data_IF_979952894650
#
_entry.id   IF_979952894650
#
_cell.length_a   1.000
_cell.length_b   1.000
_cell.length_c   1.000
_cell.angle_alpha   90.00
_cell.angle_beta   90.00
_cell.angle_gamma   90.00
#
_symmetry.space_group_name_H-M   'P 1'
#
loop_
_entity.id
_entity.type
_entity.pdbx_description
1 polymer ?
#
# COMPACT_ATOMS: atom_id res chain seq x y z
N UNK A 1 -10.52 -16.62 8.92
CA UNK A 1 -10.79 -16.88 7.56
C UNK A 1 -11.49 -15.98 6.84
N UNK A 2 -11.40 -14.62 5.88
CA UNK A 2 -12.17 -14.58 4.91
C UNK A 2 -11.39 -14.26 3.79
N UNK A 3 -10.27 -14.92 3.25
CA UNK A 3 -9.92 -14.97 2.23
C UNK A 3 -10.45 -16.28 1.57
N UNK A 4 -11.16 -15.98 -0.26
CA UNK A 4 -11.42 -17.27 -0.89
C UNK A 4 -10.82 -18.53 -1.11
N UNK A 5 -11.73 -19.50 -0.32
CA UNK A 5 -10.37 -20.65 -0.46
C UNK A 5 -9.49 -21.14 -1.65
N UNK A 6 -9.99 -20.27 -2.88
CA UNK A 6 -9.43 -21.29 -3.96
C UNK A 6 -7.98 -20.09 -4.05
N UNK A 7 -7.78 -19.24 -2.95
CA UNK A 7 -6.46 -18.71 -2.90
C UNK A 7 -5.59 -19.74 -1.89
N UNK A 8 -4.24 -19.56 -2.82
CA UNK A 8 -3.06 -20.35 -1.78
C UNK A 8 -2.83 -19.84 -0.39
N UNK A 9 -2.87 -19.00 -0.12
CA UNK A 9 -2.44 -18.44 1.11
C UNK A 9 -3.68 -18.57 1.90
N UNK A 10 -4.95 -18.87 1.65
CA UNK A 10 -6.17 -19.81 2.27
C UNK A 10 -5.95 -21.23 2.03
N UNK A 11 -5.86 -21.78 1.57
CA UNK A 11 -5.70 -22.82 1.40
C UNK A 11 -3.91 -23.31 2.65
N UNK A 12 -3.15 -22.64 2.33
CA UNK A 12 -1.81 -22.84 3.25
C UNK A 12 -1.93 -23.01 4.96
N UNK A 13 -2.63 -21.65 5.25
CA UNK A 13 -3.03 -21.11 6.57
C UNK A 13 -4.40 -22.03 7.31
N UNK A 14 -5.66 -22.35 6.42
CA UNK A 14 -6.62 -22.95 7.05
C UNK A 14 -6.30 -24.35 7.13
N UNK A 15 -6.12 -25.11 5.99
CA UNK A 15 -5.86 -26.22 5.64
C UNK A 15 -4.54 -26.81 6.12
N UNK A 16 -3.45 -25.90 5.35
CA UNK A 16 -1.85 -26.74 5.87
C UNK A 16 -1.87 -26.40 7.55
N UNK A 17 -1.65 -25.32 7.78
CA UNK A 17 -1.41 -24.94 9.02
C UNK A 17 -1.98 -25.04 9.81
N UNK A 18 -3.32 -25.22 9.50
CA UNK A 18 -4.34 -25.29 10.57
C UNK A 18 -4.74 -26.76 11.10
N UNK A 19 -4.55 -27.54 10.13
CA UNK A 19 -4.64 -29.07 10.46
C UNK A 19 -3.25 -29.09 11.18
N UNK A 20 -2.11 -29.13 10.45
CA UNK A 20 -0.66 -29.00 11.69
C UNK A 20 -0.70 -28.86 13.29
N UNK A 21 -1.40 -27.34 13.16
CA UNK A 21 -0.73 -26.49 14.40
C UNK A 21 -2.03 -26.49 15.56
N UNK A 22 -3.26 -26.85 14.93
CA UNK A 22 -4.39 -26.99 15.30
C UNK A 22 -5.36 -25.72 16.05
N UNK A 23 -4.93 -24.84 15.47
CA UNK A 23 -5.59 -23.34 16.03
C UNK A 23 -7.43 -23.77 15.40
N UNK A 24 -8.35 -22.99 15.72
CA UNK A 24 -9.42 -22.71 15.09
C UNK A 24 -9.68 -21.51 14.57
N UNK A 25 -10.47 -22.06 13.42
CA UNK A 25 -10.52 -21.00 12.18
C UNK A 25 -11.90 -20.45 12.31
N UNK A 26 -12.28 -18.95 12.44
CA UNK A 26 -13.30 -18.25 12.38
C UNK A 26 -13.28 -17.81 10.82
N UNK A 27 -14.56 -18.03 10.42
CA UNK A 27 -14.75 -17.44 9.53
C UNK A 27 -16.18 -15.79 10.21
N UNK A 28 -15.74 -14.76 9.11
CA UNK A 28 -16.94 -13.98 9.36
C UNK A 28 -18.25 -13.94 8.68
N UNK A 29 -19.21 -13.88 9.06
CA UNK A 29 -20.12 -13.94 8.73
C UNK A 29 -20.30 -13.25 7.30
N UNK A 30 -19.86 -12.25 6.78
CA UNK A 30 -19.96 -11.65 5.53
C UNK A 30 -19.12 -10.86 5.17
N UNK A 31 -17.91 -10.89 3.93
CA UNK A 31 -17.04 -9.97 3.57
C UNK A 31 -16.89 -8.52 4.50
N UNK A 32 -18.41 -7.60 4.75
CA UNK A 32 -18.30 -6.18 4.96
C UNK A 32 -18.20 -6.63 5.93
N UNK A 33 -18.87 -7.86 7.02
CA UNK A 33 -18.74 -7.62 8.69
C UNK A 33 -17.16 -8.25 9.19
N UNK A 34 -16.23 -8.87 8.34
CA UNK A 34 -14.88 -8.96 8.69
C UNK A 34 -14.15 -8.33 9.86
N UNK A 35 -14.53 -7.00 9.48
CA UNK A 35 -13.84 -6.07 10.61
C UNK A 35 -14.31 -6.12 11.88
N UNK A 36 -15.69 -6.26 12.12
CA UNK A 36 -16.52 -6.54 13.40
C UNK A 36 -16.28 -7.20 13.88
N UNK A 37 -16.28 -8.68 12.92
CA UNK A 37 -16.41 -10.31 13.79
C UNK A 37 -14.54 -10.47 14.36
N UNK A 38 -13.34 -9.83 13.74
CA UNK A 38 -12.26 -9.48 14.03
C UNK A 38 -12.03 -8.93 15.30
N UNK A 39 -12.45 -8.05 15.45
CA UNK A 39 -12.91 -7.60 17.06
C UNK A 39 -13.23 -8.01 18.07
N UNK A 40 -14.24 -8.78 17.49
CA UNK A 40 -15.32 -9.75 18.64
C UNK A 40 -14.55 -11.28 19.12
N UNK A 41 -14.05 -11.51 17.80
CA UNK A 41 -13.13 -13.12 18.30
C UNK A 41 -11.62 -12.46 18.83
N UNK A 42 -10.98 -11.67 18.48
CA UNK A 42 -9.76 -10.93 18.76
C UNK A 42 -8.76 -12.54 18.37
N UNK A 43 -7.89 -12.32 17.36
CA UNK A 43 -7.35 -13.21 16.65
C UNK A 43 -6.12 -13.25 17.58
N UNK A 44 -5.10 -14.67 17.94
CA UNK A 44 -3.87 -14.57 18.08
C UNK A 44 -2.97 -15.30 17.05
N UNK A 45 -3.68 -15.10 15.59
CA UNK A 45 -3.08 -15.05 14.83
C UNK A 45 -3.90 -14.35 13.72
N UNK A 46 -3.44 -13.78 12.42
CA UNK A 46 -4.02 -13.22 11.28
C UNK A 46 -2.97 -12.82 10.28
N UNK A 47 -3.69 -13.67 9.42
CA UNK A 47 -3.15 -13.26 7.77
C UNK A 47 -3.63 -12.55 7.21
N UNK A 48 -3.71 -11.43 6.17
CA UNK A 48 -4.51 -10.57 5.61
C UNK A 48 -3.41 -9.60 4.55
N UNK A 49 -4.33 -9.43 3.44
CA UNK A 49 -3.88 -8.51 2.30
C UNK A 49 -3.53 -7.17 2.99
N UNK A 50 -2.90 -6.28 2.19
CA UNK A 50 -2.06 -5.12 2.56
C UNK A 50 -3.24 -4.68 2.45
N UNK A 51 -4.51 -4.47 1.60
CA UNK A 51 -5.67 -3.67 1.24
C UNK A 51 -6.55 -3.46 2.84
N UNK A 52 -6.90 -4.42 3.62
CA UNK A 52 -7.27 -4.42 5.04
C UNK A 52 -6.21 -4.05 6.20
N UNK A 53 -4.95 -3.89 6.30
CA UNK A 53 -4.35 -3.41 7.35
C UNK A 53 -4.37 -1.65 7.05
N UNK A 54 -4.24 -1.36 5.67
CA UNK A 54 -4.52 -0.18 4.92
C UNK A 54 -5.83 0.47 5.39
N UNK A 55 -6.40 0.02 5.06
CA UNK A 55 -8.25 -0.01 5.72
C UNK A 55 -8.11 0.40 7.31
N UNK A 56 -7.69 -0.63 7.83
CA UNK A 56 -7.51 0.15 9.47
C UNK A 56 -6.55 1.34 9.87
N UNK A 57 -6.02 1.61 8.87
CA UNK A 57 -4.82 2.86 9.22
C UNK A 57 -5.46 3.83 8.95
N UNK A 58 -6.21 3.96 7.46
CA UNK A 58 -7.70 4.83 7.33
C UNK A 58 -8.61 5.35 8.36
N UNK A 59 -9.00 3.73 8.24
CA UNK A 59 -10.02 4.46 9.78
C UNK A 59 -9.71 4.97 10.83
N UNK A 60 -8.31 4.80 11.25
CA UNK A 60 -7.70 5.91 12.40
C UNK A 60 -7.59 6.92 12.13
N UNK A 61 -6.80 6.95 11.05
CA UNK A 61 -6.59 8.70 10.55
C UNK A 61 -8.11 9.41 10.28
N UNK A 62 -8.62 9.01 9.37
CA UNK A 62 -10.55 9.85 9.52
C UNK A 62 -10.93 9.66 11.20
N UNK A 63 -10.60 8.66 11.60
CA UNK A 63 -11.24 9.05 13.26
C UNK A 63 -10.21 10.16 13.99
N UNK A 64 -9.17 10.31 13.78
CA UNK A 64 -8.74 11.50 14.31
C UNK A 64 -8.58 12.60 13.49
N UNK A 65 -8.86 12.57 12.64
CA UNK A 65 -9.27 14.25 12.27
C UNK A 65 -10.30 14.13 12.53
N UNK A 66 -11.56 13.38 13.03
CA UNK A 66 -12.48 13.70 13.64
C UNK A 66 -12.83 14.10 14.76
N UNK A 67 -11.76 13.86 15.49
CA UNK A 67 -11.35 13.84 17.32
C UNK A 67 -11.21 14.90 17.47
N UNK A 68 -11.52 15.01 18.73
CA UNK A 68 -11.50 16.74 19.63
C UNK A 68 -10.06 16.78 19.56
N UNK A 69 -9.56 18.05 20.27
CA UNK A 69 -8.53 18.44 20.14
C UNK A 69 -7.43 17.96 21.35
N UNK A 70 -8.02 17.07 22.80
CA UNK A 70 -7.40 16.81 23.34
C UNK A 70 -7.25 14.84 23.26
N UNK A 71 -7.83 14.66 22.24
CA UNK A 71 -8.14 13.84 21.85
C UNK A 71 -6.90 13.73 20.13
N UNK A 72 -6.82 14.20 19.65
CA UNK A 72 -6.01 14.93 18.39
C UNK A 72 -4.30 14.86 19.40
N UNK A 73 -4.36 15.40 20.38
CA UNK A 73 -2.71 15.46 20.96
C UNK A 73 -2.44 14.82 21.90
N UNK A 74 -3.08 13.71 22.13
CA UNK A 74 -2.91 12.52 23.01
C UNK A 74 -2.58 11.33 21.65
N UNK A 75 -3.44 11.17 20.63
CA UNK A 75 -3.01 10.71 19.49
C UNK A 75 -1.67 11.33 18.99
N UNK A 76 -1.42 12.29 18.56
CA UNK A 76 -0.07 12.94 17.68
C UNK A 76 0.93 12.37 18.42
N UNK A 77 1.11 12.82 20.31
CA UNK A 77 2.24 12.21 21.11
C UNK A 77 2.63 10.99 21.31
N UNK A 78 1.26 9.74 21.29
CA UNK A 78 1.26 8.60 21.31
C UNK A 78 1.83 7.80 20.15
N UNK A 79 1.51 8.45 19.06
CA UNK A 79 2.10 8.04 17.67
C UNK A 79 3.69 8.25 17.38
N UNK A 80 3.99 10.09 18.15
CA UNK A 80 5.06 10.49 17.86
C UNK A 80 6.14 9.34 18.73
N UNK A 81 5.71 8.47 19.47
CA UNK A 81 6.85 7.63 20.72
C UNK A 81 6.60 6.77 20.24
N UNK A 82 5.53 6.46 19.92
CA UNK A 82 5.53 4.91 19.36
C UNK A 82 6.56 4.54 18.20
N UNK A 83 6.63 5.97 17.10
CA UNK A 83 7.24 5.72 16.41
C UNK A 83 8.57 5.75 16.41
N UNK A 84 9.25 6.45 17.80
CA UNK A 84 10.52 6.09 18.08
C UNK A 84 10.93 4.95 18.88
N UNK A 85 10.24 4.52 19.45
CA UNK A 85 10.14 3.35 20.25
C UNK A 85 10.53 2.49 18.75
N UNK A 86 9.72 2.35 17.57
CA UNK A 86 9.57 0.89 16.99
C UNK A 86 11.16 1.33 16.45
N UNK A 87 11.27 2.37 15.70
CA UNK A 87 12.38 2.97 15.17
C UNK A 87 13.55 2.44 15.58
N UNK A 88 14.07 2.67 16.96
CA UNK A 88 15.01 2.04 17.80
C UNK A 88 14.95 0.83 17.82
N UNK A 89 14.20 -0.35 17.84
CA UNK A 89 14.06 -1.65 17.68
C UNK A 89 14.51 -2.04 16.75
N UNK A 90 13.89 -1.37 15.23
CA UNK A 90 14.36 -2.48 14.45
C UNK A 90 15.77 -1.59 13.98
N UNK A 91 16.16 -0.28 14.43
CA UNK A 91 17.83 -0.36 14.12
C UNK A 91 18.77 -1.33 15.44
N UNK A 92 17.84 -1.95 16.18
CA UNK A 92 18.58 -3.36 16.88
C UNK A 92 19.37 -2.80 17.91
N UNK A 93 18.72 -1.06 18.32
CA UNK A 93 19.53 -0.55 19.68
C UNK A 93 18.53 -0.42 20.58
N UNK A 94 18.66 -0.60 21.94
CA UNK A 94 18.28 -0.58 23.09
C UNK A 94 17.21 1.30 23.42
N UNK A 95 16.31 0.94 23.64
CA UNK A 95 14.96 1.60 23.87
C UNK A 95 16.03 2.31 25.43
N UNK A 96 16.00 3.83 25.42
CA UNK A 96 16.48 4.24 26.63
C UNK A 96 15.29 4.34 27.54
N UNK A 97 15.51 4.15 28.81
CA UNK A 97 14.63 4.25 30.07
C UNK A 97 13.49 5.48 29.57
N UNK A 98 14.19 6.38 29.72
CA UNK A 98 12.85 7.68 29.39
C UNK A 98 11.74 7.61 28.36
N UNK A 99 12.24 6.93 27.11
CA UNK A 99 11.42 6.40 25.94
C UNK A 99 10.59 5.15 26.45
N UNK A 100 10.91 3.76 27.30
CA UNK A 100 10.35 2.78 28.15
C UNK A 100 8.96 3.46 28.46
N UNK A 101 9.12 4.63 29.34
CA UNK A 101 8.35 5.60 30.32
C UNK A 101 7.31 5.89 29.47
N UNK A 102 7.45 6.70 28.23
CA UNK A 102 6.67 7.59 27.50
C UNK A 102 5.89 6.80 27.37
N UNK A 103 6.93 5.25 26.14
CA UNK A 103 5.92 4.71 25.61
C UNK A 103 5.00 3.67 26.66
N UNK A 104 5.33 3.03 27.75
CA UNK A 104 4.58 2.90 28.63
C UNK A 104 2.82 3.75 28.75
N UNK A 105 3.29 5.35 28.81
CA UNK A 105 2.09 6.24 29.17
C UNK A 105 1.56 6.02 27.69
N UNK A 106 2.07 6.11 26.60
CA UNK A 106 1.43 5.87 25.42
C UNK A 106 0.44 4.85 25.16
N UNK A 107 1.03 3.84 25.60
CA UNK A 107 0.53 2.46 25.71
C UNK A 107 -1.03 2.65 26.43
N UNK A 108 -1.14 2.86 27.59
CA UNK A 108 -2.08 3.01 28.74
C UNK A 108 -3.10 4.02 28.06
N UNK A 109 -2.87 5.15 27.46
CA UNK A 109 -3.63 6.11 27.12
C UNK A 109 -4.10 6.06 25.57
N UNK A 110 -3.80 5.33 24.43
CA UNK A 110 -3.91 5.34 23.51
C UNK A 110 -3.65 4.13 22.89
N UNK A 111 -2.41 3.44 22.58
CA UNK A 111 -2.25 2.16 21.77
C UNK A 111 -2.81 0.99 22.11
N UNK A 112 -3.11 1.10 23.90
CA UNK A 112 -4.14 -0.70 23.69
C UNK A 112 -5.13 -0.66 23.36
N UNK A 113 -5.99 0.81 23.59
CA UNK A 113 -7.46 0.93 22.99
C UNK A 113 -7.69 0.89 21.95
N UNK A 114 -6.76 1.29 21.07
CA UNK A 114 -6.38 1.75 19.61
C UNK A 114 -6.40 0.05 18.77
N UNK A 115 -5.56 -0.40 19.61
CA UNK A 115 -5.21 -1.70 19.32
C UNK A 115 -6.39 -2.84 19.49
N UNK A 116 -7.20 -3.02 20.73
CA UNK A 116 -8.15 -3.01 21.03
C UNK A 116 -9.38 -3.17 19.78
N UNK A 117 -9.74 -1.39 19.43
CA UNK A 117 -10.86 -1.18 18.53
C UNK A 117 -10.63 -1.85 17.32
N UNK A 118 -9.28 -2.22 16.91
CA UNK A 118 -8.68 -2.83 15.65
C UNK A 118 -8.90 -4.20 15.83
N UNK A 119 -9.35 -4.99 17.17
CA UNK A 119 -9.55 -6.41 17.14
C UNK A 119 -7.60 -7.17 17.20
N UNK A 120 -6.51 -6.29 17.55
CA UNK A 120 -5.43 -6.65 17.39
C UNK A 120 -5.31 -6.68 19.07
N UNK A 121 -5.62 -6.69 20.09
CA UNK A 121 -5.30 -6.85 21.39
C UNK A 121 -4.26 -7.81 21.52
N UNK A 122 -5.11 -9.32 21.45
CA UNK A 122 -4.59 -10.48 21.28
C UNK A 122 -3.58 -11.08 20.38
N UNK A 123 -3.27 -10.16 19.24
CA UNK A 123 -2.39 -10.66 18.49
C UNK A 123 -1.08 -10.94 19.01
N UNK A 124 -0.66 -12.47 18.37
CA UNK A 124 0.77 -12.86 18.52
C UNK A 124 1.41 -12.84 17.21
N UNK A 125 0.87 -13.34 16.43
CA UNK A 125 1.29 -13.48 15.01
C UNK A 125 0.59 -12.57 13.76
N UNK A 126 0.94 -11.73 13.29
CA UNK A 126 0.66 -10.81 12.39
C UNK A 126 1.14 -10.29 10.96
N UNK A 127 0.60 -11.19 10.26
CA UNK A 127 1.38 -11.59 8.46
C UNK A 127 0.81 -10.74 7.30
N UNK A 128 1.02 -9.91 6.37
CA UNK A 128 0.91 -9.91 5.54
C UNK A 128 1.52 -10.02 3.91
N UNK A 129 0.42 -10.14 3.06
CA UNK A 129 1.11 -10.79 2.02
C UNK A 129 0.32 -10.88 0.90
N UNK A 130 0.90 -11.34 -0.99
CA UNK A 130 0.04 -11.08 -1.84
C UNK A 130 0.22 -9.34 -2.45
N UNK A 131 0.85 -8.79 -1.70
CA UNK A 131 1.31 -7.30 -2.26
C UNK A 131 2.12 -7.03 -1.70
N UNK A 132 2.53 -6.01 -2.17
CA UNK A 132 3.61 -4.67 -1.45
C UNK A 132 2.32 -4.03 -0.55
N UNK A 133 3.29 -3.42 0.73
CA UNK A 133 2.22 -2.74 1.60
C UNK A 133 3.72 -1.46 2.06
N UNK A 134 3.11 -0.61 1.80
CA UNK A 134 3.66 1.04 2.09
C UNK A 134 4.24 0.75 3.45
N UNK A 135 5.56 1.20 3.56
CA UNK A 135 6.24 1.26 4.87
C UNK A 135 5.96 2.24 5.94
N UNK A 136 4.90 2.67 5.23
CA UNK A 136 4.42 3.87 6.99
C UNK A 136 2.67 3.16 7.32
N UNK A 137 2.54 2.17 6.30
CA UNK A 137 1.48 1.49 7.25
C UNK A 137 2.27 0.39 8.33
N UNK A 138 3.24 0.04 7.45
CA UNK A 138 4.16 -1.05 8.31
C UNK A 138 4.43 -0.10 9.67
N UNK A 139 5.45 0.86 9.79
CA UNK A 139 5.57 1.63 10.98
C UNK A 139 4.69 1.93 11.72
N UNK A 140 3.18 2.36 11.38
CA UNK A 140 2.11 2.22 11.89
C UNK A 140 1.15 1.31 12.90
N UNK A 141 1.81 0.23 12.66
CA UNK A 141 1.33 -1.30 13.09
C UNK A 141 2.56 -1.38 14.44
N UNK A 142 3.77 -1.53 13.91
CA UNK A 142 4.51 -1.26 14.81
C UNK A 142 4.83 -0.54 15.77
N UNK A 143 4.48 0.86 15.50
CA UNK A 143 3.97 2.56 16.41
C UNK A 143 3.32 1.63 17.80
N UNK A 144 2.05 1.04 17.22
CA UNK A 144 1.36 0.41 18.12
C UNK A 144 1.60 -0.57 19.22
N UNK A 145 2.57 -1.27 18.66
CA UNK A 145 3.19 -2.83 19.44
C UNK A 145 2.50 -3.75 18.69
N UNK A 146 1.95 -3.87 17.44
CA UNK A 146 2.22 -4.85 16.36
C UNK A 146 2.93 -5.59 15.43
N UNK A 147 3.06 -6.41 15.94
CA UNK A 147 4.43 -7.44 15.08
C UNK A 147 3.58 -7.78 13.75
N UNK A 148 3.43 -7.02 12.98
CA UNK A 148 3.36 -7.25 11.51
C UNK A 148 4.66 -7.57 11.02
N UNK A 149 4.46 -8.38 9.98
CA UNK A 149 5.39 -8.96 9.32
C UNK A 149 5.06 -9.41 7.90
N UNK A 150 6.16 -9.34 6.69
CA UNK A 150 5.77 -9.14 5.73
C UNK A 150 6.39 -10.73 5.37
N UNK A 151 5.45 -11.31 4.15
CA UNK A 151 5.70 -12.61 3.33
C UNK A 151 5.81 -12.14 2.11
N UNK A 152 6.73 -12.98 1.57
CA UNK A 152 6.61 -13.31 -0.20
C UNK A 152 6.75 -14.51 -0.62
N UNK A 153 5.96 -15.45 -1.80
CA UNK A 153 5.46 -16.19 -2.13
C UNK A 153 4.92 -16.24 -3.23
N UNK A 154 4.16 -16.96 -4.34
CA UNK A 154 3.35 -17.44 -5.11
C UNK A 154 2.34 -19.22 -5.09
N UNK A 155 2.13 -18.44 -5.88
CA UNK A 155 0.86 -20.13 -6.46
C UNK A 155 1.82 -21.26 -6.48
N UNK A 156 3.22 -21.07 -7.61
CA UNK A 156 3.71 -21.66 -7.72
C UNK A 156 4.54 -22.33 -6.86
N UNK A 157 5.14 -21.82 -5.58
CA UNK A 157 5.53 -22.24 -4.35
C UNK A 157 4.99 -22.60 -3.53
N UNK A 158 3.76 -23.19 -3.35
CA UNK A 158 2.46 -23.42 -2.86
C UNK A 158 2.43 -21.91 -1.57
N UNK A 159 2.83 -21.45 -1.55
CA UNK A 159 2.23 -19.64 -0.92
C UNK A 159 3.54 -19.08 -0.84
N UNK A 160 4.35 -19.49 0.45
CA UNK A 160 5.40 -18.84 1.00
C UNK A 160 6.95 -19.35 0.69
N UNK A 161 7.65 -18.29 0.15
CA UNK A 161 9.24 -18.58 0.36
C UNK A 161 9.90 -18.24 1.04
N UNK A 162 9.73 -16.47 1.32
CA UNK A 162 10.20 -16.20 2.22
C UNK A 162 9.62 -15.29 3.41
N UNK A 163 10.05 -15.00 4.69
CA UNK A 163 9.52 -14.30 5.65
C UNK A 163 10.02 -13.65 6.35
N UNK A 164 9.17 -12.25 7.23
CA UNK A 164 9.80 -11.41 8.32
C UNK A 164 9.73 -12.39 9.30
N UNK A 165 11.01 -12.75 10.85
CA UNK A 165 11.18 -13.25 11.47
C UNK A 165 10.60 -12.65 13.02
N UNK A 166 10.52 -13.29 13.89
CA UNK A 166 10.62 -11.71 15.11
C UNK A 166 11.44 -11.39 15.29
N UNK A 167 11.98 -10.20 15.80
CA UNK A 167 13.04 -9.19 15.83
C UNK A 167 13.84 -9.56 15.09
N UNK A 168 13.88 -9.83 13.85
CA UNK A 168 14.29 -9.73 12.63
C UNK A 168 13.50 -9.17 11.13
N UNK A 169 13.15 -7.83 11.27
CA UNK A 169 12.45 -7.07 10.44
C UNK A 169 13.01 -5.92 10.11
N UNK A 170 12.87 -5.77 8.76
CA UNK A 170 13.35 -4.39 7.80
C UNK A 170 12.12 -3.97 7.04
N UNK A 171 11.70 -2.81 6.92
CA UNK A 171 10.34 -2.21 6.05
C UNK A 171 10.84 -2.60 5.14
N UNK A 172 11.26 -1.99 4.07
CA UNK A 172 11.49 -1.90 3.06
C UNK A 172 11.76 -3.63 1.85
N UNK A 173 11.77 -4.79 2.99
CA UNK A 173 12.10 -6.04 2.91
C UNK A 173 10.97 -6.99 2.83
N UNK A 174 10.75 -8.01 2.40
CA UNK A 174 10.09 -9.05 2.71
C UNK A 174 10.60 -10.50 3.48
N UNK A 175 11.62 -10.15 4.10
CA UNK A 175 12.29 -11.63 4.96
C UNK A 175 13.71 -12.04 4.54
N UNK A 176 13.91 -13.16 5.41
CA UNK A 176 15.07 -14.08 5.16
C UNK A 176 13.86 -15.77 4.23
N UNK A 177 14.80 -16.14 3.43
CA UNK A 177 13.62 -17.40 2.85
C UNK A 177 13.10 -18.48 3.84
N UNK A 178 12.39 -18.78 3.47
CA UNK A 178 12.32 -20.56 4.78
C UNK A 178 12.74 -20.94 4.42
N UNK A 179 12.94 -22.33 5.95
CA UNK A 179 13.93 -23.53 5.52
C UNK A 179 13.32 -24.67 4.42
N UNK A 180 14.63 -24.94 4.00
CA UNK A 180 14.74 -25.85 2.72
C UNK A 180 14.59 -25.07 1.30
N UNK A 181 14.48 -23.65 1.28
CA UNK A 181 14.27 -22.45 0.04
C UNK A 181 15.79 -21.76 -0.23
N UNK A 182 15.92 -22.21 -1.11
CA UNK A 182 17.05 -21.38 -1.54
C UNK A 182 16.62 -20.43 -2.57
N UNK A 183 16.98 -18.94 -2.71
CA UNK A 183 17.28 -17.46 -3.48
C UNK A 183 17.77 -17.34 -4.05
N UNK A 184 18.28 -16.65 -5.35
CA UNK A 184 18.83 -16.20 -6.53
C UNK A 184 18.09 -15.43 -7.18
N UNK A 185 18.78 -14.45 -7.54
CA UNK A 185 18.68 -12.90 -8.67
C UNK A 185 19.73 -12.82 -9.70
N UNK A 186 18.93 -13.04 -10.76
CA UNK A 186 19.31 -13.48 -12.12
C UNK A 186 20.03 -11.67 -12.34
N UNK A 187 20.67 -11.64 -13.27
CA UNK A 187 21.65 -10.33 -13.57
C UNK A 187 20.71 -9.58 -13.96
N UNK A 188 19.71 -9.37 -14.44
CA UNK A 188 18.23 -9.05 -14.86
C UNK A 188 17.50 -8.12 -13.57
N UNK A 189 18.10 -8.85 -12.93
CA UNK A 189 17.40 -8.77 -11.15
C UNK A 189 15.98 -9.93 -10.89
N UNK A 190 15.79 -10.81 -11.76
CA UNK A 190 14.06 -11.69 -11.40
C UNK A 190 15.04 -12.51 -10.58
N UNK A 191 13.83 -12.63 -9.53
CA UNK A 191 13.82 -13.58 -8.25
C UNK A 191 13.56 -14.88 -8.54
N UNK A 192 15.11 -15.70 -8.20
CA UNK A 192 14.00 -17.62 -8.64
C UNK A 192 14.19 -18.13 -7.26
N UNK A 193 13.81 -19.10 -7.18
CA UNK A 193 12.80 -19.38 -5.61
C UNK A 193 13.95 -21.10 -6.22
N UNK A 194 14.04 -21.93 -5.48
CA UNK A 194 14.41 -23.46 -5.49
C UNK A 194 13.84 -23.87 -3.77
N UNK A 195 12.54 -24.68 -3.68
CA UNK A 195 12.01 -25.11 -2.61
C UNK A 195 11.23 -26.54 -2.93
N UNK A 196 11.68 -27.53 -2.28
CA UNK A 196 10.29 -28.74 -2.52
C UNK A 196 9.06 -28.07 -2.44
N UNK A 197 8.59 -27.52 -2.08
CA UNK A 197 7.06 -26.35 -2.15
C UNK A 197 7.27 -25.83 -3.78
N UNK A 198 7.99 -26.02 -4.33
CA UNK A 198 7.78 -25.10 -6.32
C UNK A 198 6.86 -26.75 -7.05
N UNK A 199 5.76 -26.43 -7.38
CA UNK A 199 5.06 -26.98 -8.07
C UNK A 199 5.39 -27.77 -9.60
N UNK A 200 5.08 -29.10 -9.85
CA UNK A 200 5.38 -29.78 -11.00
C UNK A 200 4.75 -28.85 -12.55
N UNK A 201 4.09 -28.02 -12.09
CA UNK A 201 4.18 -27.23 -13.13
C UNK A 201 2.73 -26.73 -13.45
N UNK A 202 2.06 -26.07 -14.33
CA UNK A 202 0.78 -26.17 -15.20
C UNK A 202 0.59 -27.23 -15.50
N UNK A 203 -1.30 -27.43 -15.38
CA UNK A 203 -1.96 -28.29 -15.94
C UNK A 203 -2.36 -28.12 -17.19
N UNK A 204 -1.98 -29.40 -18.52
CA UNK A 204 -2.11 -28.79 -19.73
C UNK A 204 -1.40 -27.53 -20.43
N UNK A 205 0.00 -27.58 -19.92
CA UNK A 205 0.01 -26.00 -20.21
C UNK A 205 2.18 -26.58 -20.09
N UNK A 206 2.31 -27.45 -21.17
CA UNK A 206 3.93 -27.67 -20.81
C UNK A 206 4.72 -26.09 -21.46
N UNK A 207 4.31 -25.56 -21.96
CA UNK A 207 5.13 -24.75 -22.70
C UNK A 207 5.20 -23.70 -21.69
N UNK A 208 4.32 -23.26 -20.81
CA UNK A 208 4.50 -22.48 -19.95
C UNK A 208 5.17 -22.90 -18.61
N UNK A 209 5.03 -24.02 -18.18
CA UNK A 209 6.03 -24.85 -17.52
C UNK A 209 7.45 -24.74 -17.65
N UNK A 210 7.82 -25.19 -18.96
CA UNK A 210 9.05 -25.19 -19.46
C UNK A 210 9.53 -23.60 -19.33
N UNK A 211 8.80 -22.34 -19.17
CA UNK A 211 9.52 -21.50 -19.43
C UNK A 211 9.39 -20.61 -17.67
N UNK A 212 8.33 -21.14 -17.12
CA UNK A 212 8.58 -20.75 -15.61
C UNK A 212 9.43 -21.62 -14.56
N UNK A 213 9.66 -23.13 -15.17
CA UNK A 213 10.41 -23.90 -13.98
C UNK A 213 11.16 -24.33 -15.04
N UNK A 214 12.74 -23.99 -14.95
CA UNK A 214 14.06 -24.32 -15.83
C UNK A 214 14.83 -24.86 -14.95
N UNK A 215 15.66 -25.78 -15.14
CA UNK A 215 16.47 -26.72 -13.84
C UNK A 215 16.49 -26.56 -12.45
N UNK A 216 15.22 -26.70 -12.03
CA UNK A 216 14.33 -27.09 -10.64
C UNK A 216 14.11 -25.60 -10.24
N UNK A 217 14.68 -24.66 -10.24
CA UNK A 217 14.72 -23.15 -10.26
C UNK A 217 13.38 -22.47 -10.49
N UNK A 218 12.29 -22.22 -10.04
CA UNK A 218 10.98 -21.17 -10.77
C UNK A 218 11.48 -19.86 -10.91
N UNK A 219 11.21 -19.44 -12.04
CA UNK A 219 11.37 -18.05 -12.47
C UNK A 219 10.17 -17.27 -11.97
N UNK A 220 10.04 -16.58 -10.90
CA UNK A 220 8.76 -15.77 -10.85
C UNK A 220 8.43 -14.92 -10.96
N UNK A 221 9.24 -14.44 -12.18
CA UNK A 221 8.38 -13.16 -13.20
C UNK A 221 8.71 -11.91 -12.14
N UNK A 222 8.89 -11.79 -10.88
CA UNK A 222 9.06 -10.88 -9.94
C UNK A 222 10.64 -10.32 -10.08
N UNK A 223 10.45 -9.37 -9.83
CA UNK A 223 12.30 -8.32 -9.53
C UNK A 223 12.21 -8.00 -8.25
N UNK A 224 13.63 -8.05 -7.91
CA UNK A 224 14.06 -8.16 -6.22
C UNK A 224 15.90 -8.08 -6.50
N UNK A 225 15.94 -7.56 -4.99
CA UNK A 225 17.74 -8.15 -5.17
C UNK A 225 17.95 -8.49 -3.26
N UNK A 226 18.75 -9.25 -3.19
CA UNK A 226 19.14 -9.48 -1.56
C UNK A 226 19.76 -8.07 -0.95
N UNK A 227 19.56 -8.00 0.40
CA UNK A 227 20.38 -7.07 1.18
C UNK A 227 21.51 -7.37 1.56
N UNK A 228 22.49 -6.82 1.82
CA UNK A 228 23.46 -7.43 2.84
C UNK A 228 23.66 -7.98 3.80
N UNK A 229 22.05 -8.06 5.03
CA UNK A 229 21.72 -9.11 5.79
C UNK A 229 20.96 -9.95 5.45
N UNK A 230 21.11 -10.19 4.15
CA UNK A 230 20.60 -11.64 3.59
C UNK A 230 18.72 -11.42 3.58
N UNK A 231 18.29 -10.09 3.57
CA UNK A 231 16.55 -10.24 3.17
C UNK A 231 16.45 -9.68 1.89
N UNK A 232 15.59 -9.99 1.51
CA UNK A 232 14.33 -9.94 -0.12
C UNK A 232 14.37 -8.72 -0.41
N UNK A 233 14.51 -8.07 -0.76
CA UNK A 233 13.66 -6.62 -1.72
C UNK A 233 12.87 -6.97 -2.61
N UNK A 234 11.56 -6.83 -2.97
CA UNK A 234 10.89 -6.65 -3.54
C UNK A 234 10.54 -5.60 -4.79
N UNK A 235 10.30 -5.17 -5.17
CA UNK A 235 10.19 -4.25 -6.43
C UNK A 235 8.62 -4.03 -6.54
N UNK A 236 8.31 -5.10 -7.85
CA UNK A 236 7.21 -5.31 -8.37
C UNK A 236 7.29 -6.56 -9.02
N UNK A 237 6.31 -6.76 -9.78
CA UNK A 237 6.48 -7.93 -11.50
C UNK A 237 7.89 -7.52 -12.42
N UNK A 238 8.23 -8.26 -13.28
CA UNK A 238 9.37 -7.17 -13.80
C UNK A 238 8.57 -6.76 -14.90
N UNK A 239 7.19 -6.90 -15.28
CA UNK A 239 6.92 -6.24 -16.34
C UNK A 239 5.89 -5.03 -16.07
N UNK A 240 5.39 -4.88 -14.81
CA UNK A 240 5.11 -3.92 -14.10
C UNK A 240 5.98 -2.76 -13.79
N UNK A 241 7.62 -2.90 -13.48
CA UNK A 241 8.51 -1.73 -13.34
C UNK A 241 8.71 -1.08 -14.89
N UNK A 242 8.83 0.51 -14.49
CA UNK A 242 8.50 1.34 -15.30
C UNK A 242 10.44 2.01 -15.38
N UNK A 243 10.56 2.18 -16.80
CA UNK A 243 11.77 2.67 -16.56
C UNK A 243 11.83 3.97 -17.12
N UNK A 244 12.60 5.35 -16.36
CA UNK A 244 13.16 6.88 -16.42
C UNK A 244 13.62 6.60 -18.03
N UNK A 245 13.86 8.17 -18.64
CA UNK A 245 14.84 7.90 -20.01
C UNK A 245 16.19 7.82 -19.97
N UNK A 246 16.84 8.08 -18.31
CA UNK A 246 17.86 7.67 -17.87
C UNK A 246 18.51 6.22 -17.64
N UNK A 247 17.26 5.31 -17.51
CA UNK A 247 17.16 3.68 -17.52
C UNK A 247 17.64 3.68 -16.36
N UNK A 248 16.84 4.25 -15.01
CA UNK A 248 16.96 4.42 -13.72
C UNK A 248 15.39 3.66 -13.61
N UNK A 249 14.84 2.88 -12.76
CA UNK A 249 14.06 1.56 -12.97
C UNK A 249 13.53 2.38 -11.85
N UNK A 250 12.02 2.52 -11.52
CA UNK A 250 10.75 2.70 -10.62
C UNK A 250 9.74 1.66 -10.30
N UNK A 251 9.13 1.78 -9.37
CA UNK A 251 7.81 0.77 -9.46
C UNK A 251 6.96 1.97 -9.15
N UNK A 252 5.57 2.10 -9.84
CA UNK A 252 4.65 2.89 -9.94
C UNK A 252 3.86 2.51 -8.75
N UNK A 253 3.41 1.68 -8.18
CA UNK A 253 2.24 0.67 -7.50
C UNK A 253 3.02 1.03 -6.32
N UNK A 254 4.17 0.93 -5.70
CA UNK A 254 5.12 1.42 -4.71
C UNK A 254 4.82 2.57 -4.23
N UNK A 255 4.84 3.81 -5.62
CA UNK A 255 4.64 5.10 -5.16
C UNK A 255 3.13 5.42 -4.89
N UNK A 256 2.25 4.89 -5.23
CA UNK A 256 0.96 4.79 -5.13
C UNK A 256 0.17 4.63 -3.91
N UNK A 257 0.79 3.01 -3.61
CA UNK A 257 0.07 2.75 -2.28
C UNK A 257 0.85 3.93 -1.38
N UNK A 258 1.98 4.11 -1.14
CA UNK A 258 2.88 5.10 -0.38
C UNK A 258 1.87 6.55 -0.58
N UNK A 259 1.74 7.29 -1.38
CA UNK A 259 1.23 8.72 -1.40
C UNK A 259 -0.71 7.98 -0.95
N UNK A 260 -1.46 6.67 -1.15
CA UNK A 260 -2.29 6.59 -0.58
C UNK A 260 -2.53 6.19 1.01
N UNK A 261 -1.20 5.57 1.76
CA UNK A 261 -1.19 6.07 3.51
C UNK A 261 -2.08 7.23 3.57
N UNK A 262 -2.22 8.76 3.24
CA UNK A 262 -2.74 9.54 3.26
C UNK A 262 -4.17 9.57 3.51
N UNK A 263 -4.97 9.87 4.06
CA UNK A 263 -6.32 9.30 4.51
C UNK A 263 -7.36 10.85 3.40
N UNK A 264 -6.68 11.59 2.90
CA UNK A 264 -7.12 12.86 1.85
C UNK A 264 -7.10 12.53 0.13
N UNK A 265 -5.92 11.23 0.11
CA UNK A 265 -5.78 10.59 -1.02
C UNK A 265 -6.47 9.20 -0.93
N UNK A 266 -7.20 9.44 -2.00
CA UNK A 266 -8.45 7.94 -2.63
C UNK A 266 -7.31 7.56 -3.54
N UNK A 267 -6.96 7.79 -4.62
CA UNK A 267 -6.26 7.08 -5.60
C UNK A 267 -5.31 8.12 -6.34
N UNK A 268 -4.30 7.11 -6.59
CA UNK A 268 -3.28 8.03 -7.49
C UNK A 268 -2.41 7.51 -8.69
N UNK A 269 -2.47 8.09 -9.57
CA UNK A 269 -1.78 7.11 -11.02
C UNK A 269 -0.12 7.69 -10.86
N UNK A 270 0.58 7.12 -10.55
CA UNK A 270 2.27 7.08 -10.75
C UNK A 270 2.58 7.13 -12.42
N UNK A 271 3.21 8.24 -12.99
CA UNK A 271 3.75 8.08 -14.26
C UNK A 271 5.00 9.11 -14.48
N UNK A 272 5.89 7.82 -15.22
CA UNK A 272 6.79 8.04 -15.51
C UNK A 272 8.06 7.06 -16.61
N UNK A 273 7.10 6.77 -17.30
CA UNK A 273 7.24 5.40 -17.93
C UNK A 273 8.09 5.96 -19.40
N UNK A 274 9.63 6.18 -19.71
CA UNK A 274 9.95 6.53 -21.04
C UNK A 274 10.51 8.39 -20.92
N UNK A 275 10.31 8.88 -19.32
CA UNK A 275 10.32 10.17 -19.15
C UNK A 275 11.14 10.68 -18.13
N UNK A 276 11.45 12.09 -17.94
CA UNK A 276 12.92 12.14 -17.28
C UNK A 276 12.73 11.90 -15.75
N UNK A 277 11.27 12.14 -15.29
CA UNK A 277 11.25 12.30 -13.52
C UNK A 277 9.66 11.59 -13.78
N UNK A 278 9.20 11.08 -12.20
CA UNK A 278 8.03 10.93 -11.81
C UNK A 278 7.16 12.24 -11.61
N UNK A 279 5.76 12.04 -12.33
CA UNK A 279 4.83 12.72 -11.88
C UNK A 279 3.93 11.85 -11.39
N UNK A 280 2.73 12.97 -11.02
CA UNK A 280 1.58 12.11 -10.06
C UNK A 280 0.18 12.88 -10.47
N UNK A 281 -0.70 11.80 -11.14
CA UNK A 281 -2.26 11.99 -10.79
C UNK A 281 -3.09 11.83 -9.51
N UNK A 282 -3.68 13.23 -8.83
CA UNK A 282 -4.15 12.63 -7.53
C UNK A 282 -6.03 12.74 -7.62
N UNK A 283 -6.21 11.50 -6.73
CA UNK A 283 -7.68 11.61 -7.10
C UNK A 283 -7.97 12.06 -5.15
N UNK A 284 -8.52 13.09 -4.75
CA UNK A 284 -8.94 13.09 -3.45
C UNK A 284 -9.86 12.41 -2.60
N UNK A 285 -9.81 11.84 -1.70
CA UNK A 285 -10.98 11.51 -0.81
C UNK A 285 -12.22 12.28 -0.30
N UNK A 286 -13.05 12.58 -1.01
CA UNK A 286 -14.50 13.77 -0.79
C UNK A 286 -15.03 13.84 -0.04
N UNK A 287 -15.17 12.19 0.62
CA UNK A 287 -15.49 12.58 2.69
C UNK A 287 -14.40 13.05 3.55
N UNK A 288 -13.59 12.60 3.51
CA UNK A 288 -12.33 12.91 4.25
C UNK A 288 -11.85 14.75 3.75
N UNK A 289 -11.54 15.01 2.76
CA UNK A 289 -11.42 16.35 2.27
C UNK A 289 -12.44 17.39 2.71
N UNK A 290 -14.20 17.05 1.73
CA UNK A 290 -14.82 17.45 2.31
C UNK A 290 -14.83 18.07 3.89
N UNK A 291 -15.19 16.87 4.88
CA UNK A 291 -15.04 17.67 6.13
C UNK A 291 -13.59 18.26 6.70
N UNK A 292 -12.84 18.07 6.33
CA UNK A 292 -11.19 18.80 6.50
C UNK A 292 -11.61 20.12 5.61
N UNK A 293 -12.43 20.68 4.85
CA UNK A 293 -12.89 22.07 4.03
C UNK A 293 -14.11 23.02 4.96
N UNK A 294 -15.07 21.41 5.56
CA UNK A 294 -15.73 22.61 6.52
C UNK A 294 -15.75 22.81 7.43
N UNK A 295 -14.36 22.02 8.59
CA UNK A 295 -14.01 22.87 9.52
C UNK A 295 -13.00 23.83 9.47
N UNK A 296 -12.28 24.01 8.07
CA UNK A 296 -11.91 25.42 7.46
C UNK A 296 -12.88 26.02 6.94
N UNK A 297 -13.93 25.86 6.98
CA UNK A 297 -14.98 26.60 6.81
C UNK A 297 -14.92 27.12 4.91
N UNK A 298 -14.47 26.25 4.55
CA UNK A 298 -14.05 26.74 2.86
C UNK A 298 -15.54 26.29 1.60
N UNK A 299 -16.11 26.93 1.28
CA UNK A 299 -17.17 26.58 0.43
C UNK A 299 -16.97 25.79 -0.70
N UNK A 300 -17.90 24.92 -1.23
CA UNK A 300 -17.75 24.18 -2.35
C UNK A 300 -19.22 23.55 -2.28
N UNK A 301 -19.40 22.98 -3.30
CA UNK A 301 -20.72 21.95 -3.87
C UNK A 301 -20.70 20.59 -4.47
N UNK A 302 -19.56 20.27 -5.03
CA UNK A 302 -19.40 19.21 -5.45
C UNK A 302 -18.11 18.90 -5.65
N UNK A 303 -17.40 17.70 -6.08
CA UNK A 303 -16.22 17.06 -6.24
C UNK A 303 -15.44 17.69 -7.16
N UNK A 304 -15.63 18.26 -8.41
CA UNK A 304 -14.81 19.03 -8.98
C UNK A 304 -14.23 20.34 -8.54
N UNK A 305 -15.12 20.71 -7.79
CA UNK A 305 -15.20 22.05 -7.21
C UNK A 305 -13.71 22.25 -6.13
N UNK A 306 -14.57 21.19 -5.15
CA UNK A 306 -13.50 21.02 -3.87
C UNK A 306 -11.91 20.65 -4.22
N UNK A 307 -11.83 19.72 -5.38
CA UNK A 307 -10.64 18.84 -5.66
C UNK A 307 -9.38 20.25 -6.60
N UNK A 308 -9.96 21.38 -6.97
CA UNK A 308 -9.61 22.44 -7.92
C UNK A 308 -9.47 23.11 -6.84
N UNK A 309 -9.63 23.39 -5.15
CA UNK A 309 -9.61 24.15 -4.70
C UNK A 309 -7.81 24.60 -4.05
N UNK A 310 -6.90 26.08 -4.38
CA UNK A 310 -5.92 25.59 -4.00
C UNK A 310 -5.85 25.18 -2.64
N UNK A 311 -6.55 25.93 -1.51
CA UNK A 311 -6.15 25.19 -0.24
C UNK A 311 -5.95 23.39 -0.11
N UNK A 312 -6.63 22.95 -1.09
CA UNK A 312 -6.66 21.39 -1.03
C UNK A 312 -5.23 21.21 -2.34
N UNK A 313 -5.07 21.57 -3.17
CA UNK A 313 -3.77 21.55 -3.61
C UNK A 313 -2.71 21.76 -2.59
N UNK A 314 -2.73 22.89 -1.69
CA UNK A 314 -1.80 22.84 -0.89
C UNK A 314 -1.75 21.70 0.18
N UNK A 315 -3.23 20.98 0.78
CA UNK A 315 -3.08 20.47 1.18
C UNK A 315 -2.48 18.80 0.93
N UNK A 316 -2.82 18.37 -0.21
CA UNK A 316 -2.16 16.97 -1.56
C UNK A 316 -0.73 17.16 -1.68
N UNK A 317 0.05 18.89 -1.89
CA UNK A 317 1.47 18.97 -1.83
C UNK A 317 2.17 18.55 -0.80
N UNK A 318 1.82 18.71 0.57
CA UNK A 318 2.33 18.60 1.52
C UNK A 318 2.34 16.63 1.97
N UNK A 319 1.03 16.68 1.55
CA UNK A 319 0.97 14.42 1.26
C UNK A 319 2.38 14.20 0.43
N UNK A 320 2.39 14.67 -0.86
CA UNK A 320 3.51 14.37 -1.87
C UNK A 320 5.04 14.65 -1.07
N UNK A 321 5.30 15.83 -0.66
CA UNK A 321 6.32 16.14 -0.03
C UNK A 321 6.74 15.58 1.26
N UNK A 322 6.01 15.42 2.32
CA UNK A 322 6.47 13.85 2.82
C UNK A 322 6.59 12.62 2.83
N UNK A 323 5.83 12.32 1.38
CA UNK A 323 5.81 11.15 1.23
C UNK A 323 7.45 10.94 0.39
N UNK A 324 8.00 12.03 -0.45
CA UNK A 324 9.19 12.16 -1.17
C UNK A 324 10.71 11.88 -0.42
N UNK A 325 10.31 12.54 1.09
CA UNK A 325 11.47 12.49 1.78
C UNK A 325 12.10 11.27 2.06
N UNK A 326 11.60 10.15 1.73
CA UNK A 326 11.84 8.96 1.87
C UNK A 326 12.67 7.72 0.79
N UNK A 327 11.89 8.73 -0.59
CA UNK A 327 12.07 7.89 -1.80
C UNK A 327 13.46 8.43 -2.28
N UNK A 328 13.87 7.52 -3.38
CA UNK A 328 15.23 7.51 -3.59
C UNK A 328 14.73 8.88 -4.81
N UNK A 329 16.06 9.51 -5.32
CA UNK A 329 15.55 10.79 -5.98
C UNK A 329 15.21 10.31 -7.17
N UNK A 330 15.32 9.38 -8.31
CA UNK A 330 14.38 8.91 -9.50
C UNK A 330 13.17 8.61 -9.17
N UNK A 331 12.46 8.12 -7.64
CA UNK A 331 10.94 7.94 -7.70
C UNK A 331 10.34 8.97 -7.42
N UNK A 332 11.03 10.08 -6.74
CA UNK A 332 10.11 11.35 -6.15
C UNK A 332 9.27 11.81 -7.19
N UNK A 333 8.24 12.36 -6.71
CA UNK A 333 7.43 13.35 -7.58
C UNK A 333 7.56 14.29 -7.97
N UNK A 334 7.99 14.64 -9.13
CA UNK A 334 8.35 16.18 -9.49
C UNK A 334 6.93 17.51 -9.82
N UNK A 335 6.22 16.73 -10.76
CA UNK A 335 4.98 17.61 -10.66
C UNK A 335 3.53 16.62 -10.48
N UNK A 336 2.55 17.27 -10.17
CA UNK A 336 1.25 16.21 -9.60
C UNK A 336 0.30 17.69 -10.23
N UNK A 337 -1.24 16.53 -10.83
CA UNK A 337 -2.48 17.72 -10.70
C UNK A 337 -3.59 16.99 -9.79
N UNK A 338 -4.13 18.17 -9.46
CA UNK A 338 -5.62 16.94 -8.57
C UNK A 338 -6.78 17.02 -9.84
N UNK A 339 -7.13 15.38 -10.15
CA UNK A 339 -8.07 15.02 -10.78
C UNK A 339 -9.54 15.72 -10.12
N UNK A 340 -10.30 15.88 -11.26
CA UNK A 340 -11.44 16.17 -11.34
C UNK A 340 -12.59 15.00 -10.95
N UNK A 341 -12.28 14.24 -10.95
CA UNK A 341 -13.40 13.14 -10.15
C UNK A 341 -11.91 11.75 -9.86
N UNK A 342 -12.84 10.82 -9.61
CA UNK A 342 -12.14 9.22 -9.01
C UNK A 342 -12.46 8.61 -10.05
N UNK A 343 -11.15 7.84 -10.30
CA UNK A 343 -11.41 6.81 -11.36
C UNK A 343 -12.21 5.73 -11.07
N UNK A 344 -12.96 5.62 -12.22
CA UNK A 344 -14.54 4.82 -12.35
C UNK A 344 -13.82 3.30 -12.83
N UNK A 345 -14.41 2.29 -12.47
CA UNK A 345 -14.69 0.91 -13.53
C UNK A 345 -15.43 0.81 -14.09
N UNK A 346 -16.77 1.33 -14.42
CA UNK A 346 -17.39 1.80 -15.28
C UNK A 346 -17.01 2.65 -16.50
N UNK A 347 -16.46 2.94 -15.81
CA UNK A 347 -15.17 4.46 -17.10
C UNK A 347 -14.12 3.34 -17.79
N UNK A 348 -14.07 2.45 -17.42
CA UNK A 348 -13.05 1.35 -18.07
C UNK A 348 -11.56 2.16 -17.26
N UNK A 349 -11.57 2.55 -16.69
CA UNK A 349 -10.05 3.29 -15.80
C UNK A 349 -9.48 2.23 -15.13
N UNK A 350 -10.39 1.58 -13.99
CA UNK A 350 -9.93 0.80 -12.85
C UNK A 350 -10.39 -0.96 -13.43
N UNK A 351 -10.16 -1.26 -13.65
CA UNK A 351 -10.45 -3.35 -13.23
C UNK A 351 -11.48 -3.79 -12.07
N UNK A 352 -12.82 -4.55 -12.46
CA UNK A 352 -13.45 -4.78 -10.92
C UNK A 352 -12.88 -4.87 -9.45
N UNK A 353 -11.68 -5.40 -9.72
CA UNK A 353 -10.59 -5.45 -8.36
C UNK A 353 -9.90 -4.28 -7.96
N UNK A 354 -10.57 -3.06 -8.72
CA UNK A 354 -9.51 -1.66 -8.67
C UNK A 354 -8.30 -1.81 -8.41
N UNK A 355 -7.98 -2.42 -9.73
CA UNK A 355 -6.31 -2.25 -10.49
C UNK A 355 -6.60 -0.73 -11.98
N UNK A 356 -5.75 -0.09 -11.63
CA UNK A 356 -5.71 1.33 -12.82
C UNK A 356 -5.17 0.34 -14.38
N UNK A 357 -5.81 0.64 -15.21
CA UNK A 357 -5.86 0.14 -16.65
C UNK A 357 -5.10 1.58 -17.45
N UNK A 358 -3.46 1.36 -16.65
CA UNK A 358 -2.91 2.22 -17.08
C UNK A 358 -2.91 2.95 -18.88
N UNK A 359 -2.76 1.80 -19.89
CA UNK A 359 -2.45 2.56 -21.12
C UNK A 359 -4.17 2.98 -21.38
N UNK A 360 -5.28 2.54 -20.74
CA UNK A 360 -6.32 2.94 -21.33
C UNK A 360 -6.32 5.01 -20.78
N UNK A 361 -6.03 4.95 -19.28
CA UNK A 361 -6.35 6.25 -18.50
C UNK A 361 -5.06 6.79 -19.21
N UNK A 362 -3.78 6.52 -20.08
CA UNK A 362 -2.60 7.31 -20.77
C UNK A 362 -3.24 7.96 -21.97
N UNK A 363 -4.03 6.93 -22.61
CA UNK A 363 -5.03 7.64 -23.82
C UNK A 363 -6.24 8.40 -23.57
N UNK A 364 -6.65 8.33 -22.35
CA UNK A 364 -8.07 9.14 -22.40
C UNK A 364 -7.60 10.62 -21.68
N UNK A 365 -6.68 10.49 -20.65
CA UNK A 365 -6.13 11.70 -20.31
C UNK A 365 -4.44 12.05 -20.64
N UNK A 366 -4.64 11.79 -21.94
CA UNK A 366 -2.77 12.53 -23.01
C UNK A 366 -2.78 13.89 -22.47
N UNK A 367 -3.90 14.97 -22.59
CA UNK A 367 -3.75 16.23 -22.33
C UNK A 367 -2.93 16.50 -20.88
N UNK A 368 -3.19 16.15 -20.10
CA UNK A 368 -2.81 15.88 -18.44
C UNK A 368 -1.57 15.35 -18.68
N UNK A 369 -1.26 14.63 -19.14
CA UNK A 369 0.15 13.53 -19.30
C UNK A 369 0.93 14.98 -20.00
N UNK A 370 0.62 15.05 -21.03
CA UNK A 370 1.58 16.12 -21.99
C UNK A 370 2.11 17.36 -21.47
N UNK A 371 1.20 17.92 -20.43
CA UNK A 371 0.93 19.15 -19.84
C UNK A 371 2.13 18.67 -18.17
N UNK A 372 1.91 17.66 -17.76
CA UNK A 372 2.71 17.27 -16.90
C UNK A 372 3.88 17.28 -16.95
N UNK A 373 4.63 16.91 -18.12
CA UNK A 373 5.91 17.32 -18.49
C UNK A 373 6.16 18.34 -19.80
N UNK A 374 5.08 19.25 -19.76
CA UNK A 374 5.64 20.88 -20.61
C UNK A 374 5.35 22.13 -19.46
N UNK A 375 5.70 23.09 -19.94
CA UNK A 375 6.29 24.84 -18.96
C UNK A 375 4.21 24.74 -19.16
N UNK A 376 3.32 24.13 -19.52
CA UNK A 376 2.18 24.85 -18.63
C UNK A 376 1.61 24.46 -16.88
N UNK A 377 1.19 25.38 -17.02
CA UNK A 377 0.37 25.44 -15.21
C UNK A 377 -1.02 25.37 -15.38
N UNK A 378 -1.55 24.81 -16.73
CA UNK A 378 -3.06 24.97 -16.52
C UNK A 378 -3.33 23.48 -17.54
N UNK A 379 -4.50 22.60 -17.40
CA UNK A 379 -4.75 21.70 -18.14
C UNK A 379 -6.14 22.28 -18.20
N UNK A 380 -7.01 23.14 -19.51
CA UNK A 380 -8.29 23.00 -19.46
C UNK A 380 -8.92 22.07 -19.94
N UNK A 381 -9.59 20.89 -19.10
CA UNK A 381 -10.69 19.88 -19.51
C UNK A 381 -11.66 20.03 -19.90
N UNK A 382 -12.34 19.57 -21.01
CA UNK A 382 -13.80 19.66 -21.26
C UNK A 382 -14.57 18.03 -21.57
N UNK A 383 -15.06 17.44 -21.34
CA UNK A 383 -15.36 15.93 -21.10
C UNK A 383 -16.76 15.96 -20.70
N UNK A 384 -17.27 15.11 -21.52
CA UNK A 384 -18.38 14.30 -21.06
C UNK A 384 -18.59 13.27 -20.21
N UNK A 385 -19.29 12.91 -18.74
CA UNK A 385 -19.39 11.89 -18.09
C UNK A 385 -20.47 11.79 -18.18
N UNK A 386 -20.69 10.18 -18.31
CA UNK A 386 -21.94 9.52 -18.20
C UNK A 386 -22.11 8.86 -17.13
N UNK A 387 -23.37 9.21 -16.03
CA UNK A 387 -23.99 8.47 -14.68
C UNK A 387 -24.24 6.99 -15.14
N UNK A 388 -24.24 6.13 -13.93
CA UNK A 388 -25.02 5.00 -14.12
C UNK A 388 -26.39 4.72 -14.69
N UNK A 389 -27.31 6.23 -14.22
CA UNK A 389 -28.06 6.18 -14.83
C UNK A 389 -28.75 7.30 -16.02
N UNK A 390 -27.84 6.67 -16.87
CA UNK A 390 -27.52 7.49 -18.41
C UNK A 390 -27.69 8.74 -18.66
N UNK A 391 -27.41 9.26 -17.43
CA UNK A 391 -27.04 11.14 -17.46
C UNK A 391 -25.89 11.63 -17.66
N UNK A 392 -25.99 12.38 -19.33
CA UNK A 392 -24.93 12.85 -19.29
C UNK A 392 -24.64 14.14 -19.11
N UNK A 393 -23.18 14.42 -18.16
CA UNK A 393 -22.79 15.77 -17.64
C UNK A 393 -21.51 16.30 -18.21
N UNK A 394 -21.06 17.45 -18.84
CA UNK A 394 -20.52 17.83 -19.38
C UNK A 394 -19.51 18.39 -18.58
N UNK A 395 -18.67 18.25 -18.33
CA UNK A 395 -17.26 18.95 -16.97
C UNK A 395 -16.67 19.48 -17.67
N UNK A 396 -16.46 20.63 -17.71
CA UNK A 396 -15.32 21.79 -17.79
C UNK A 396 -14.67 22.42 -16.51
N UNK A 397 -13.44 22.06 -16.52
CA UNK A 397 -12.57 22.70 -15.52
C UNK A 397 -10.92 22.72 -15.63
N UNK A 398 -10.77 23.54 -15.15
CA UNK A 398 -8.78 24.10 -15.19
C UNK A 398 -8.23 23.32 -13.88
N UNK A 399 -7.41 22.47 -14.48
CA UNK A 399 -6.73 21.70 -13.68
C UNK A 399 -5.09 22.57 -13.69
N UNK A 400 -4.53 22.45 -12.26
CA UNK A 400 -3.72 23.44 -12.11
C UNK A 400 -2.25 22.21 -11.66
N UNK A 401 -0.97 22.57 -12.68
CA UNK A 401 -0.17 21.83 -12.73
C UNK A 401 0.57 22.07 -11.43
N UNK A 402 1.17 21.76 -10.58
CA UNK A 402 2.06 22.31 -9.46
C UNK A 402 3.07 21.22 -9.20
N UNK A 403 4.45 21.92 -9.26
CA UNK A 403 5.89 21.47 -9.11
C UNK A 403 5.92 21.51 -7.72
N UNK A 404 6.71 20.46 -7.52
CA UNK A 404 7.52 20.01 -6.31
C UNK A 404 8.35 20.61 -5.88
N UNK A 405 9.49 20.64 -4.81
CA UNK A 405 10.85 20.49 -4.70
C UNK A 405 10.79 19.11 -4.21
N UNK A 406 11.88 19.04 -5.26
CA UNK A 406 12.39 17.53 -4.92
C UNK A 406 13.86 17.46 -4.34
#
# INVERSE_FOLDING_TARGET
SYLPFAWIGEQMMSISCGLQMGYTLNFPEEPETAQENIREVGPHVMFAPPRLYEGMTRQVQVKYIDSTWIKRKIYEFATKVGYKAAGLKFEKKPVPLQWKFLNWIASITMQKKLKDHLGLSRLRHCYTGGAAMGPDHFKFFHALGVNLKQIYGQTEVAGISVVHRDGDIKYDTVGTPIPETEIKITEEGEILTKSPSVFMGYYKNDEATAKTLIDEWLYSGDRGFIDEDGHLVVFDRSKDVMTLNDGRPFSPQYLETRLKFSPFVQEVWAIGDNRDYVTAVMCIDYAVVGKWADDKKLNYTSYPELSQKPEVYDLVQKQIEEANKDLPGPAKINRFVNLYKVFDADDEELTRTSKLRRAFVGNRYKDIVDALYSDADVVHMDTTITYEDGREQRIKTDLHIQKISV
#
